data_IF_003173877095
#
_entry.id   IF_003173877095
#
_cell.length_a   1.000
_cell.length_b   1.000
_cell.length_c   1.000
_cell.angle_alpha   90.00
_cell.angle_beta   90.00
_cell.angle_gamma   90.00
#
_symmetry.space_group_name_H-M   'P 1'
#
loop_
_entity.id
_entity.type
_entity.pdbx_description
1 polymer ?
#
# COMPACT_ATOMS: atom_id res chain seq x y z
N UNK A 1 10.22 -12.41 7.93
CA UNK A 1 10.78 -12.48 6.20
C UNK A 1 9.26 -11.77 5.68
N UNK A 2 9.41 -10.58 4.77
CA UNK A 2 8.51 -9.76 4.34
C UNK A 2 8.30 -10.03 2.83
N UNK A 3 7.32 -10.48 2.65
CA UNK A 3 6.56 -10.60 1.20
C UNK A 3 5.01 -9.42 0.78
N UNK A 4 6.35 -8.83 -0.59
CA UNK A 4 5.16 -7.78 -1.17
C UNK A 4 5.03 -8.30 -2.03
N UNK A 5 3.87 -8.40 -2.23
CA UNK A 5 2.65 -8.63 -2.88
C UNK A 5 2.26 -7.86 -4.34
N UNK A 6 2.03 -8.33 -5.39
CA UNK A 6 1.36 -7.43 -6.30
C UNK A 6 -0.13 -7.24 -6.50
N UNK A 7 -0.61 -6.53 -5.21
CA UNK A 7 -2.06 -6.22 -5.33
C UNK A 7 -3.06 -7.64 -4.20
N UNK A 8 -4.20 -7.33 -4.42
CA UNK A 8 -5.33 -8.70 -3.17
C UNK A 8 -4.85 -9.60 -4.33
N UNK A 9 -5.19 -9.72 -5.45
CA UNK A 9 -5.17 -10.95 -6.66
C UNK A 9 -3.71 -11.88 -6.08
N UNK A 10 -2.95 -11.00 -5.74
CA UNK A 10 -1.82 -12.28 -5.52
C UNK A 10 -2.39 -12.71 -4.19
N UNK A 11 -2.75 -11.70 -3.18
CA UNK A 11 -2.59 -12.17 -1.80
C UNK A 11 -3.35 -13.09 -1.74
N UNK A 12 -4.59 -12.76 -1.78
CA UNK A 12 -6.40 -13.64 -2.10
C UNK A 12 -5.34 -15.18 -1.68
N UNK A 13 -4.53 -15.61 -3.38
CA UNK A 13 -4.31 -16.90 -3.23
C UNK A 13 -3.15 -17.33 -2.44
N UNK A 14 -2.15 -16.94 -1.39
CA UNK A 14 -1.05 -16.65 -1.15
C UNK A 14 -1.77 -16.57 0.45
N UNK A 15 -2.26 -16.28 0.69
CA UNK A 15 -3.53 -16.72 1.97
C UNK A 15 -3.97 -18.16 2.69
N UNK A 16 -4.34 -18.63 1.48
CA UNK A 16 -4.86 -20.18 1.60
C UNK A 16 -3.62 -20.92 1.50
N UNK A 17 -2.35 -20.54 1.94
CA UNK A 17 -1.30 -21.32 1.54
C UNK A 17 -0.51 -21.36 3.26
N UNK A 18 0.35 -22.40 3.30
CA UNK A 18 1.42 -22.59 4.16
C UNK A 18 2.25 -21.95 4.56
N UNK A 19 2.87 -20.68 3.53
CA UNK A 19 3.81 -19.60 3.50
C UNK A 19 3.92 -18.83 4.32
N UNK A 20 5.66 -19.06 5.07
CA UNK A 20 5.69 -18.11 6.66
C UNK A 20 6.13 -17.13 6.13
N UNK A 21 5.48 -15.94 6.87
CA UNK A 21 6.43 -14.56 7.26
C UNK A 21 4.84 -14.07 7.05
N UNK A 22 5.37 -12.39 6.91
CA UNK A 22 4.09 -11.99 6.58
C UNK A 22 3.64 -11.56 4.81
N UNK A 23 2.41 -11.83 4.63
CA UNK A 23 2.39 -11.11 3.38
C UNK A 23 1.76 -9.65 3.62
N UNK A 24 2.39 -8.75 2.32
CA UNK A 24 1.96 -7.40 1.94
C UNK A 24 1.16 -7.03 0.75
N UNK A 25 0.34 -7.25 0.38
CA UNK A 25 -0.38 -6.62 -0.73
C UNK A 25 0.26 -5.38 -0.80
N UNK A 26 0.21 -4.62 -2.13
CA UNK A 26 1.60 -3.60 -2.19
C UNK A 26 0.20 -2.18 -2.97
N UNK A 27 0.19 -1.18 -2.16
CA UNK A 27 -1.05 -0.37 -2.52
C UNK A 27 -0.53 0.79 -3.40
N UNK A 28 0.74 1.15 -3.33
CA UNK A 28 0.82 2.06 -4.15
C UNK A 28 1.20 2.02 -5.83
N UNK A 29 0.65 2.68 -6.71
CA UNK A 29 1.29 2.75 -7.67
C UNK A 29 1.85 4.02 -8.39
N UNK A 30 3.42 4.10 -7.97
CA UNK A 30 4.07 5.10 -8.11
C UNK A 30 4.65 5.67 -9.32
N UNK A 31 4.45 4.60 -10.26
CA UNK A 31 4.77 5.14 -12.16
C UNK A 31 3.03 5.72 -12.36
N UNK A 32 2.13 5.56 -11.52
CA UNK A 32 0.98 7.02 -12.25
C UNK A 32 0.83 7.99 -10.59
N UNK A 33 0.47 9.58 -11.22
CA UNK A 33 0.04 9.97 -10.87
C UNK A 33 1.26 10.97 -9.98
N UNK A 34 1.08 12.09 -9.13
CA UNK A 34 1.96 12.80 -9.05
C UNK A 34 2.50 12.47 -7.49
N UNK A 35 4.28 12.71 -7.35
CA UNK A 35 5.11 11.97 -6.53
C UNK A 35 6.04 13.12 -6.25
N UNK A 36 5.67 14.15 -5.70
CA UNK A 36 6.49 15.37 -5.24
C UNK A 36 7.81 15.27 -4.53
N UNK A 37 8.79 15.33 -4.23
CA UNK A 37 9.34 15.11 -3.33
C UNK A 37 9.45 16.05 -2.21
N UNK A 38 9.83 15.50 -0.90
CA UNK A 38 9.58 16.64 0.71
C UNK A 38 8.69 17.13 1.17
N UNK A 39 7.20 16.30 0.76
CA UNK A 39 5.58 15.98 1.29
C UNK A 39 6.26 15.72 2.98
N UNK A 40 5.67 16.23 3.69
CA UNK A 40 5.15 15.72 4.68
C UNK A 40 4.36 14.33 4.98
N UNK A 41 4.66 13.23 5.63
CA UNK A 41 4.04 11.76 5.22
C UNK A 41 2.57 12.21 5.41
N UNK A 42 1.84 12.91 6.11
CA UNK A 42 0.34 13.21 5.67
C UNK A 42 -0.08 13.76 4.48
N UNK A 43 0.59 14.92 4.49
CA UNK A 43 0.13 15.06 3.00
C UNK A 43 0.15 14.13 2.22
N UNK A 44 1.53 13.43 2.18
CA UNK A 44 2.03 12.34 0.71
C UNK A 44 0.81 11.61 1.10
N UNK A 45 0.43 10.74 2.04
CA UNK A 45 -0.94 9.50 2.40
C UNK A 45 -2.33 10.40 1.80
N UNK A 46 -2.36 11.76 1.96
CA UNK A 46 -3.87 12.76 1.40
C UNK A 46 -3.54 12.56 0.19
N UNK A 47 -2.18 13.19 -0.63
CA UNK A 47 -1.87 13.38 -1.95
C UNK A 47 -2.12 12.11 -2.71
N UNK A 48 -1.70 10.69 -2.69
CA UNK A 48 -1.68 9.71 -2.92
C UNK A 48 -3.07 8.35 -2.70
N UNK A 49 -3.46 8.61 -1.72
CA UNK A 49 -4.92 8.26 -1.30
C UNK A 49 -5.87 9.20 -2.31
N UNK A 50 -5.70 10.47 -2.73
CA UNK A 50 -7.02 11.03 -3.58
C UNK A 50 -6.93 10.40 -5.28
N UNK A 51 -5.51 10.39 -5.61
CA UNK A 51 -5.27 9.86 -6.60
C UNK A 51 -5.56 8.66 -6.94
N UNK A 52 -5.32 7.36 -5.88
CA UNK A 52 -5.80 5.98 -5.85
C UNK A 52 -7.37 5.60 -6.05
N UNK A 53 -7.69 6.59 -4.99
CA UNK A 53 -9.36 6.73 -5.58
C UNK A 53 -10.23 7.49 -6.60
N UNK A 54 -9.56 7.77 -7.44
CA UNK A 54 -10.08 8.01 -8.98
C UNK A 54 -10.05 7.30 -9.97
N UNK A 55 -8.85 6.32 -9.39
CA UNK A 55 -8.56 5.37 -10.57
C UNK A 55 -9.10 3.74 -10.27
N UNK A 56 -9.53 3.30 -8.99
CA UNK A 56 -9.59 1.96 -7.76
C UNK A 56 -11.06 2.42 -7.61
N UNK A 57 -11.72 1.26 -7.63
CA UNK A 57 -13.41 1.43 -7.06
C UNK A 57 -12.93 1.64 -5.54
N UNK A 58 -12.61 2.38 -5.29
CA UNK A 58 -12.40 2.73 -3.27
C UNK A 58 -12.55 3.52 -3.03
N UNK A 59 -12.83 4.21 -1.95
CA UNK A 59 -12.81 5.13 -1.34
C UNK A 59 -11.32 5.88 -0.98
N UNK A 60 -11.54 7.34 -0.29
CA UNK A 60 -10.44 7.94 -0.19
C UNK A 60 -10.03 7.41 1.30
N UNK A 61 -10.83 7.31 2.31
CA UNK A 61 -10.58 6.46 3.56
C UNK A 61 -9.99 5.02 3.41
N UNK A 62 -10.79 4.39 2.47
CA UNK A 62 -10.08 3.08 2.26
C UNK A 62 -8.82 3.46 1.66
N UNK A 63 -8.30 3.89 0.97
CA UNK A 63 -6.78 4.38 0.08
C UNK A 63 -6.17 4.48 1.36
N UNK A 64 -6.45 5.11 1.91
CA UNK A 64 -5.41 6.67 3.34
C UNK A 64 -5.48 4.58 4.31
N UNK A 65 -5.99 4.18 4.83
CA UNK A 65 -6.04 3.39 5.68
C UNK A 65 -5.26 1.75 4.94
N UNK A 66 -5.27 1.45 4.07
CA UNK A 66 -4.49 0.95 3.47
C UNK A 66 -2.87 1.17 2.95
N UNK A 67 -2.40 2.60 2.41
CA UNK A 67 -1.30 3.42 2.56
C UNK A 67 -1.18 3.07 3.97
N UNK A 68 -1.30 3.83 5.02
CA UNK A 68 -0.97 3.78 6.01
C UNK A 68 -0.70 2.05 6.65
N UNK A 69 -1.50 1.65 6.37
CA UNK A 69 -1.12 0.08 7.27
C UNK A 69 0.24 -0.35 6.49
N UNK A 70 0.13 0.08 5.05
CA UNK A 70 1.43 -0.31 4.25
C UNK A 70 2.98 0.06 4.73
N UNK A 71 2.38 1.05 5.15
CA UNK A 71 4.09 1.84 5.65
C UNK A 71 4.26 1.84 7.03
N UNK A 72 3.41 1.40 7.61
CA UNK A 72 3.43 0.57 8.92
C UNK A 72 4.51 -0.43 8.86
N UNK A 73 3.64 -1.59 8.58
CA UNK A 73 4.71 -2.59 7.99
C UNK A 73 6.05 -2.33 7.37
N UNK A 74 6.24 -1.80 6.38
CA UNK A 74 7.68 -1.12 5.82
C UNK A 74 8.36 -0.69 6.81
N UNK A 75 7.83 -0.12 8.14
CA UNK A 75 8.74 0.41 9.52
C UNK A 75 9.00 -0.48 10.27
N UNK A 76 8.40 -1.65 10.34
CA UNK A 76 8.67 -2.32 11.21
C UNK A 76 9.77 -3.32 10.67
N UNK A 77 10.12 -3.75 9.49
CA UNK A 77 11.21 -4.10 8.68
C UNK A 77 12.17 -3.66 7.96
N UNK A 78 12.05 -2.23 8.29
CA UNK A 78 13.24 -1.45 8.05
C UNK A 78 13.81 -0.89 9.14
N UNK A 79 15.27 -2.08 9.61
CA UNK A 79 15.63 -1.55 10.49
C UNK A 79 17.44 -0.92 10.30
#
# INVERSE_FOLDING_TARGET
MLHILNGDATANILQETDLPGELLPWREALIAGPTPNGLPFDEWINLRANHLSEDYEKSVDECKASLCNQEEVLRTFSK
#
